data_IF_117581088573
#
_entry.id   IF_117581088573
#
_cell.length_a   1.000
_cell.length_b   1.000
_cell.length_c   1.000
_cell.angle_alpha   90.00
_cell.angle_beta   90.00
_cell.angle_gamma   90.00
#
_symmetry.space_group_name_H-M   'P 1'
#
loop_
_entity.id
_entity.type
_entity.pdbx_description
1 polymer ?
#
# COMPACT_ATOMS: atom_id res chain seq x y z
N UNK A 1 -3.09 -20.84 -43.32
CA UNK A 1 -3.77 -20.88 -42.28
C UNK A 1 -2.91 -20.58 -41.25
N UNK A 2 -2.69 -19.61 -40.05
CA UNK A 2 -1.95 -19.56 -39.11
C UNK A 2 -2.91 -20.54 -38.16
N UNK A 3 -1.87 -21.44 -37.54
CA UNK A 3 -2.04 -22.12 -36.55
C UNK A 3 -2.13 -21.70 -35.20
N UNK A 4 -3.42 -21.83 -34.55
CA UNK A 4 -3.62 -21.85 -33.32
C UNK A 4 -2.60 -22.53 -32.28
N UNK A 5 -1.72 -21.66 -31.11
CA UNK A 5 -0.89 -22.14 -30.37
C UNK A 5 -1.43 -22.00 -28.83
N UNK A 6 -2.22 -21.27 -28.38
CA UNK A 6 -2.84 -20.93 -27.32
C UNK A 6 -4.16 -20.20 -26.98
N UNK A 7 -4.34 -19.95 -25.78
CA UNK A 7 -5.46 -18.66 -25.49
C UNK A 7 -4.69 -18.26 -24.21
N UNK A 8 -4.92 -16.43 -24.26
CA UNK A 8 -4.50 -15.76 -23.28
C UNK A 8 -5.40 -15.85 -21.55
N UNK A 9 -4.99 -16.64 -20.94
CA UNK A 9 -5.75 -16.95 -19.44
C UNK A 9 -5.68 -16.05 -18.48
N UNK A 10 -4.33 -15.18 -18.41
CA UNK A 10 -4.32 -13.83 -17.86
C UNK A 10 -3.54 -12.96 -17.83
N UNK A 11 -3.36 -12.01 -17.97
CA UNK A 11 -2.70 -10.38 -18.37
C UNK A 11 -2.96 -9.12 -17.56
N UNK A 12 -1.59 -9.38 -16.70
CA UNK A 12 -0.92 -7.87 -15.88
C UNK A 12 -0.33 -6.74 -16.42
N UNK A 13 -0.25 -5.65 -16.32
CA UNK A 13 0.70 -4.87 -17.16
C UNK A 13 0.38 -4.84 -19.11
N UNK A 14 0.85 -4.27 -19.52
CA UNK A 14 1.63 -4.08 -21.12
C UNK A 14 1.92 -5.50 -21.86
N UNK A 15 1.18 -6.32 -22.49
CA UNK A 15 1.67 -7.13 -23.04
C UNK A 15 1.51 -7.28 -24.65
N UNK A 16 2.06 -7.65 -25.38
CA UNK A 16 1.86 -7.65 -26.55
C UNK A 16 2.18 -9.13 -27.51
N UNK A 17 1.43 -9.76 -28.94
CA UNK A 17 1.42 -10.36 -29.62
C UNK A 17 2.07 -9.52 -30.74
N UNK A 18 3.83 -10.27 -31.21
CA UNK A 18 4.03 -9.06 -32.52
C UNK A 18 4.19 -10.27 -33.29
N UNK A 19 3.75 -9.85 -34.40
CA UNK A 19 3.44 -10.46 -35.78
C UNK A 19 4.70 -10.59 -36.68
N UNK A 20 4.83 -11.63 -37.29
CA UNK A 20 5.95 -11.51 -38.51
C UNK A 20 6.10 -10.74 -39.31
N UNK A 21 5.36 -9.33 -39.19
CA UNK A 21 5.39 -8.50 -40.16
C UNK A 21 5.97 -7.28 -39.24
N UNK A 22 5.94 -7.56 -38.11
CA UNK A 22 6.75 -6.21 -36.94
C UNK A 22 5.46 -5.85 -36.17
N UNK A 23 3.69 -5.98 -36.57
CA UNK A 23 2.70 -5.00 -35.97
C UNK A 23 2.49 -5.58 -34.80
N UNK A 24 3.02 -5.07 -33.91
CA UNK A 24 2.59 -5.37 -32.58
C UNK A 24 1.25 -4.80 -31.90
N UNK A 25 0.49 -6.18 -31.21
CA UNK A 25 -1.07 -6.09 -31.22
C UNK A 25 -0.82 -6.38 -29.42
N UNK A 26 -1.89 -5.41 -28.58
CA UNK A 26 -1.64 -5.55 -27.32
C UNK A 26 -2.68 -6.89 -27.01
N UNK A 27 -2.51 -7.48 -25.73
CA UNK A 27 -3.19 -8.59 -25.43
C UNK A 27 -4.54 -9.17 -24.24
N UNK A 28 -5.19 -9.06 -24.62
CA UNK A 28 -6.33 -9.08 -23.42
C UNK A 28 -6.17 -10.35 -23.21
N UNK A 29 -7.50 -11.03 -21.90
CA UNK A 29 -7.52 -12.43 -21.14
C UNK A 29 -8.63 -12.71 -22.77
N UNK A 30 -8.65 -14.01 -23.14
CA UNK A 30 -9.11 -14.93 -23.83
C UNK A 30 -8.60 -14.58 -25.53
N UNK A 31 -7.67 -13.71 -25.33
CA UNK A 31 -7.00 -13.59 -26.68
C UNK A 31 -6.46 -14.83 -27.49
N UNK A 32 -6.49 -15.10 -28.74
CA UNK A 32 -5.79 -16.09 -29.37
C UNK A 32 -4.27 -16.00 -29.95
N UNK A 33 -3.06 -16.70 -29.88
CA UNK A 33 -2.00 -16.73 -29.65
C UNK A 33 -1.60 -17.65 -30.92
N UNK A 34 -1.32 -17.67 -32.13
CA UNK A 34 -0.80 -17.96 -33.30
C UNK A 34 0.58 -18.39 -33.83
N UNK A 35 1.23 -19.29 -34.04
CA UNK A 35 2.33 -19.69 -34.73
C UNK A 35 3.03 -19.05 -35.93
N UNK A 36 3.95 -18.43 -35.27
CA UNK A 36 4.81 -17.57 -35.52
C UNK A 36 4.97 -15.45 -35.16
N UNK A 37 3.57 -15.69 -34.19
CA UNK A 37 3.73 -14.32 -33.26
C UNK A 37 4.86 -14.32 -32.01
N UNK A 38 5.38 -13.35 -31.57
CA UNK A 38 6.40 -13.12 -30.52
C UNK A 38 5.42 -12.67 -29.51
N UNK A 39 5.15 -13.13 -28.83
CA UNK A 39 4.59 -12.53 -27.19
C UNK A 39 5.64 -11.71 -26.49
N UNK A 40 5.48 -10.72 -26.29
CA UNK A 40 6.69 -9.58 -25.41
C UNK A 40 5.67 -9.10 -24.26
N UNK A 41 6.04 -8.96 -23.06
CA UNK A 41 5.79 -8.55 -21.99
C UNK A 41 6.80 -7.14 -21.46
N UNK A 42 6.22 -6.10 -21.14
CA UNK A 42 7.04 -4.97 -20.65
C UNK A 42 7.55 -5.60 -19.10
N UNK A 43 8.16 -3.70 -18.78
CA UNK A 43 8.50 -3.79 -17.44
C UNK A 43 7.39 -3.97 -16.30
N UNK A 44 6.71 -3.54 -16.34
CA UNK A 44 5.39 -4.58 -15.10
C UNK A 44 4.78 -5.59 -15.69
N UNK A 45 4.81 -5.90 -17.15
CA UNK A 45 4.36 -7.26 -17.85
C UNK A 45 4.20 -8.76 -17.71
N UNK A 46 3.19 -9.25 -16.81
CA UNK A 46 3.26 -10.98 -16.78
C UNK A 46 1.91 -11.45 -17.59
N UNK A 47 2.44 -12.96 -18.21
CA UNK A 47 1.13 -13.01 -18.83
C UNK A 47 0.90 -14.65 -18.81
N UNK A 48 -0.13 -15.01 -18.83
CA UNK A 48 -0.29 -16.52 -18.98
C UNK A 48 -1.04 -17.05 -20.08
N UNK A 49 -1.01 -17.97 -20.78
CA UNK A 49 -1.39 -18.77 -21.54
C UNK A 49 -1.35 -20.19 -21.89
N UNK A 50 -2.83 -20.53 -21.75
CA UNK A 50 -3.77 -21.94 -21.83
C UNK A 50 -3.00 -22.59 -23.30
N UNK A 51 -2.50 -23.31 -23.15
CA UNK A 51 -1.52 -23.71 -25.11
C UNK A 51 -2.82 -25.21 -25.23
N UNK A 52 -3.13 -25.07 -26.19
CA UNK A 52 -3.83 -25.92 -27.05
C UNK A 52 -3.98 -27.63 -26.62
N UNK A 53 -2.82 -27.97 -26.02
CA UNK A 53 -2.66 -29.16 -25.18
C UNK A 53 -2.73 -29.22 -24.01
N UNK A 54 -3.17 -28.06 -23.21
CA UNK A 54 -3.93 -27.65 -21.79
C UNK A 54 -2.78 -27.46 -20.77
N UNK A 55 -1.55 -27.20 -21.36
CA UNK A 55 -0.75 -27.00 -20.51
C UNK A 55 -0.36 -25.45 -20.44
N UNK A 56 -0.26 -24.98 -19.51
CA UNK A 56 0.05 -23.56 -18.91
C UNK A 56 1.44 -22.90 -19.22
N UNK A 57 1.17 -21.69 -20.20
CA UNK A 57 2.89 -21.22 -20.16
C UNK A 57 2.95 -19.60 -19.95
N UNK A 58 3.84 -19.67 -18.90
CA UNK A 58 3.76 -18.06 -18.15
C UNK A 58 4.78 -17.00 -18.46
N UNK A 59 4.72 -16.04 -18.89
CA UNK A 59 6.26 -15.19 -18.77
C UNK A 59 6.01 -13.98 -17.71
N UNK A 60 7.22 -13.66 -16.94
CA UNK A 60 7.27 -12.28 -16.11
C UNK A 60 7.26 -11.26 -16.69
N UNK A 61 7.96 -10.58 -16.15
CA UNK A 61 8.77 -9.03 -16.82
C UNK A 61 9.19 -9.25 -17.95
N UNK A 62 9.78 -8.39 -18.97
CA UNK A 62 10.77 -8.13 -19.79
C UNK A 62 10.86 -9.33 -20.61
N UNK A 63 10.22 -9.99 -21.08
CA UNK A 63 10.17 -11.85 -21.39
C UNK A 63 9.62 -11.38 -23.02
N UNK A 64 10.30 -12.29 -23.85
CA UNK A 64 9.90 -12.43 -24.79
C UNK A 64 9.92 -14.05 -24.89
N UNK A 65 8.98 -14.38 -25.94
CA UNK A 65 8.76 -15.94 -26.56
C UNK A 65 8.45 -15.76 -27.68
N UNK A 66 8.92 -16.37 -28.84
CA UNK A 66 8.15 -17.26 -30.28
C UNK A 66 7.25 -17.66 -30.02
N UNK A 67 5.90 -17.99 -30.53
CA UNK A 67 5.26 -18.83 -30.51
C UNK A 67 5.16 -20.19 -31.35
N UNK A 68 6.48 -21.05 -31.39
CA UNK A 68 6.17 -21.89 -32.01
C UNK A 68 5.35 -23.31 -31.88
N UNK A 69 5.29 -23.78 -32.93
CA UNK A 69 4.26 -25.15 -32.85
C UNK A 69 4.70 -26.29 -32.18
N UNK A 70 6.01 -26.42 -31.50
CA UNK A 70 6.52 -26.92 -31.03
C UNK A 70 6.62 -26.96 -29.91
N UNK A 71 5.85 -25.72 -29.53
CA UNK A 71 5.44 -25.74 -28.01
C UNK A 71 4.67 -26.55 -27.26
N UNK A 72 3.44 -27.36 -28.21
CA UNK A 72 2.04 -28.44 -28.35
C UNK A 72 2.98 -29.56 -28.20
N UNK A 73 4.41 -29.92 -28.61
CA UNK A 73 4.58 -31.30 -28.62
C UNK A 73 5.24 -31.52 -27.29
N UNK A 74 5.31 -31.18 -25.96
CA UNK A 74 5.95 -31.24 -25.02
C UNK A 74 7.45 -31.24 -24.84
N UNK A 75 7.85 -30.73 -25.60
CA UNK A 75 9.24 -30.03 -25.66
C UNK A 75 8.93 -28.68 -25.49
N UNK A 76 9.02 -28.22 -24.42
CA UNK A 76 9.15 -26.64 -24.35
C UNK A 76 10.90 -26.63 -24.41
N UNK A 77 11.53 -26.15 -25.23
CA UNK A 77 12.88 -25.75 -25.02
C UNK A 77 12.74 -24.94 -24.36
N UNK A 78 13.91 -25.30 -23.05
CA UNK A 78 14.21 -24.33 -21.96
C UNK A 78 14.52 -23.22 -22.36
N UNK A 79 14.19 -22.16 -22.20
CA UNK A 79 14.67 -20.74 -22.50
C UNK A 79 16.18 -21.26 -21.95
N UNK A 80 17.27 -20.70 -22.27
CA UNK A 80 18.56 -20.82 -21.36
C UNK A 80 18.45 -19.65 -20.29
N UNK A 81 17.64 -19.62 -19.18
CA UNK A 81 17.57 -19.20 -17.88
C UNK A 81 19.31 -18.96 -18.00
N UNK A 82 19.53 -17.74 -18.06
CA UNK A 82 21.04 -17.85 -17.21
C UNK A 82 21.29 -18.45 -15.97
N UNK A 83 20.74 -19.39 -15.35
CA UNK A 83 21.44 -20.49 -14.70
C UNK A 83 22.31 -20.73 -15.08
N UNK A 84 23.41 -21.17 -15.62
CA UNK A 84 24.60 -21.43 -15.66
C UNK A 84 24.37 -21.93 -14.70
N UNK A 85 24.40 -24.02 -14.59
CA UNK A 85 24.95 -24.40 -13.16
C UNK A 85 25.96 -24.32 -13.44
N UNK A 86 26.46 -23.86 -11.89
CA UNK A 86 27.90 -23.46 -11.44
C UNK A 86 28.88 -23.93 -11.65
N UNK A 87 29.63 -23.96 -12.38
CA UNK A 87 31.25 -24.48 -13.08
C UNK A 87 31.80 -25.22 -11.33
N UNK A 88 32.27 -26.48 -11.87
CA UNK A 88 33.02 -27.50 -10.58
C UNK A 88 33.95 -26.57 -9.54
N UNK A 89 34.76 -25.01 -10.87
CA UNK A 89 34.96 -24.42 -9.58
C UNK A 89 34.39 -22.96 -8.69
N UNK A 90 33.16 -23.07 -9.29
CA UNK A 90 32.14 -22.41 -8.38
C UNK A 90 31.68 -23.19 -7.15
N UNK A 91 31.44 -24.73 -7.34
CA UNK A 91 31.20 -25.66 -6.48
C UNK A 91 32.34 -25.42 -5.37
N UNK A 92 33.45 -25.62 -5.58
CA UNK A 92 34.64 -25.70 -4.66
C UNK A 92 34.52 -24.25 -3.45
N UNK A 93 33.98 -22.98 -4.43
CA UNK A 93 34.15 -21.70 -3.94
C UNK A 93 33.01 -21.85 -2.69
N UNK A 94 31.71 -22.11 -2.99
CA UNK A 94 30.37 -22.85 -1.88
C UNK A 94 31.28 -23.31 -0.85
N UNK A 95 32.12 -24.33 -1.34
CA UNK A 95 32.53 -25.10 -0.17
C UNK A 95 33.59 -24.80 1.24
N UNK A 96 34.37 -23.60 0.11
CA UNK A 96 35.11 -23.03 1.06
C UNK A 96 34.38 -21.85 1.55
N UNK A 97 33.57 -21.52 0.93
CA UNK A 97 33.17 -20.62 1.68
C UNK A 97 31.74 -20.70 3.12
N UNK A 98 31.53 -21.83 3.07
CA UNK A 98 30.94 -22.89 3.85
C UNK A 98 31.69 -23.51 5.07
N UNK A 99 33.22 -23.28 5.02
CA UNK A 99 34.13 -24.00 5.87
C UNK A 99 34.23 -22.43 6.57
N UNK A 100 34.28 -21.60 5.99
CA UNK A 100 34.29 -20.21 6.29
C UNK A 100 33.92 -19.62 7.30
N UNK A 101 32.41 -19.85 7.23
CA UNK A 101 31.52 -19.85 8.06
C UNK A 101 31.20 -20.03 9.07
N UNK A 102 31.26 -21.81 8.66
CA UNK A 102 31.72 -23.11 10.04
C UNK A 102 32.93 -22.65 10.74
N UNK A 103 33.70 -22.18 10.44
CA UNK A 103 35.05 -21.70 11.49
C UNK A 103 35.02 -19.97 12.30
N UNK A 104 33.72 -19.91 12.19
CA UNK A 104 33.17 -18.31 12.03
C UNK A 104 33.28 -16.98 11.33
N UNK A 105 34.35 -17.05 10.58
CA UNK A 105 34.40 -16.17 9.63
C UNK A 105 33.84 -15.50 9.02
N UNK A 106 33.42 -13.66 9.00
CA UNK A 106 32.58 -13.52 8.04
C UNK A 106 32.76 -13.30 6.72
N UNK A 107 31.55 -13.44 6.01
CA UNK A 107 31.57 -13.55 4.76
C UNK A 107 31.58 -12.26 3.73
N UNK A 108 31.25 -11.52 4.54
CA UNK A 108 31.35 -9.80 3.80
C UNK A 108 32.32 -9.26 3.91
N UNK A 109 33.76 -9.85 4.41
CA UNK A 109 34.86 -9.33 4.88
C UNK A 109 36.01 -10.60 3.74
N UNK A 110 35.63 -11.84 3.16
CA UNK A 110 36.30 -12.70 2.50
C UNK A 110 35.67 -13.34 1.91
N UNK A 111 34.84 -12.69 1.00
CA UNK A 111 34.38 -12.78 -0.40
C UNK A 111 35.12 -11.70 -1.34
N UNK A 112 35.42 -12.35 -2.60
CA UNK A 112 36.03 -11.62 -3.63
C UNK A 112 35.12 -10.20 -3.82
N UNK A 113 35.80 -9.33 -4.46
CA UNK A 113 35.55 -7.58 -4.73
C UNK A 113 34.43 -8.35 -5.77
N UNK A 114 32.29 -7.94 -5.36
CA UNK A 114 31.36 -7.75 -6.16
C UNK A 114 31.86 -7.33 -7.66
N UNK A 115 31.85 -7.59 -8.74
CA UNK A 115 32.12 -7.16 -10.09
C UNK A 115 31.62 -5.91 -9.99
N UNK A 116 31.06 -4.94 -9.55
CA UNK A 116 30.45 -3.91 -9.52
C UNK A 116 31.93 -2.83 -9.31
N UNK A 117 32.78 -2.72 -10.51
CA UNK A 117 33.92 -1.80 -10.07
C UNK A 117 33.52 -0.24 -9.69
N UNK A 118 34.01 0.12 -8.66
CA UNK A 118 34.62 1.38 -8.08
C UNK A 118 35.64 1.56 -9.03
N UNK A 119 35.55 2.80 -9.61
CA UNK A 119 35.58 3.48 -10.57
C UNK A 119 37.39 4.26 -10.48
N UNK A 120 38.49 3.71 -11.06
CA UNK A 120 39.33 4.31 -11.85
C UNK A 120 40.28 3.64 -12.38
N UNK A 121 41.38 3.89 -13.25
CA UNK A 121 41.61 3.04 -14.60
C UNK A 121 43.15 2.68 -14.68
N UNK A 122 43.68 1.48 -14.89
CA UNK A 122 44.48 0.37 -15.33
C UNK A 122 44.70 -0.74 -15.30
N UNK A 123 44.90 -1.51 -16.24
CA UNK A 123 45.38 -2.97 -16.83
C UNK A 123 44.14 -3.71 -17.10
N UNK A 124 44.29 -3.88 -18.13
CA UNK A 124 43.49 -4.92 -19.34
C UNK A 124 43.51 -6.59 -18.99
N UNK A 125 41.97 -6.40 -18.95
CA UNK A 125 41.29 -7.78 -18.39
C UNK A 125 40.26 -8.44 -19.63
N UNK A 126 40.46 -9.52 -19.93
CA UNK A 126 39.41 -9.80 -20.81
C UNK A 126 38.22 -9.97 -20.45
N UNK A 127 37.12 -9.86 -21.06
CA UNK A 127 35.76 -10.39 -21.70
C UNK A 127 34.35 -9.81 -20.35
N UNK A 128 33.92 -8.19 -20.75
CA UNK A 128 33.44 -8.12 -19.70
C UNK A 128 32.25 -6.76 -20.97
N UNK A 129 31.07 -7.01 -20.92
CA UNK A 129 29.55 -6.60 -21.97
C UNK A 129 30.23 -5.46 -21.98
N UNK A 130 30.25 -4.64 -23.15
CA UNK A 130 29.96 -2.92 -23.33
C UNK A 130 28.51 -2.58 -23.06
N UNK A 131 28.01 -1.20 -22.39
CA UNK A 131 27.15 -0.83 -22.24
C UNK A 131 27.35 0.40 -22.83
N UNK A 132 27.11 0.51 -24.04
CA UNK A 132 26.95 2.02 -24.19
C UNK A 132 25.40 2.84 -23.60
N UNK A 133 26.08 4.21 -22.62
CA UNK A 133 24.77 4.69 -22.03
C UNK A 133 24.79 5.60 -23.62
N UNK A 134 23.55 5.53 -23.74
CA UNK A 134 23.17 6.86 -24.38
C UNK A 134 22.37 7.82 -23.50
N UNK A 135 23.59 9.06 -23.61
CA UNK A 135 23.16 10.44 -22.89
C UNK A 135 22.31 10.92 -23.88
N UNK A 136 21.03 11.18 -23.57
CA UNK A 136 20.09 12.27 -24.32
C UNK A 136 20.11 13.01 -23.05
N UNK A 137 20.22 14.19 -24.51
CA UNK A 137 20.51 15.79 -24.46
C UNK A 137 19.33 16.23 -24.62
N UNK A 138 18.57 17.44 -23.92
CA UNK A 138 17.60 17.88 -24.07
C UNK A 138 17.57 18.94 -25.15
N UNK A 139 17.05 19.32 -26.44
CA UNK A 139 17.39 20.08 -27.05
C UNK A 139 16.24 20.60 -27.90
N UNK A 140 15.11 20.65 -26.59
CA UNK A 140 13.36 21.23 -26.90
C UNK A 140 13.36 22.08 -25.37
N UNK A 141 12.86 23.33 -25.60
CA UNK A 141 12.32 24.25 -24.43
C UNK A 141 11.54 23.57 -24.09
N UNK A 142 11.01 23.53 -22.96
CA UNK A 142 9.61 22.99 -22.12
C UNK A 142 8.52 23.96 -22.66
N UNK A 143 7.57 23.54 -23.02
CA UNK A 143 6.59 24.45 -23.41
C UNK A 143 5.82 24.47 -22.08
N UNK A 144 5.06 25.23 -20.98
CA UNK A 144 4.25 25.03 -20.15
C UNK A 144 2.73 25.16 -20.73
N UNK A 145 1.69 24.55 -21.37
CA UNK A 145 0.93 25.03 -22.14
C UNK A 145 0.18 26.02 -21.36
N UNK A 146 -0.30 26.86 -21.65
CA UNK A 146 -1.11 27.62 -20.86
C UNK A 146 -2.67 27.12 -21.46
N UNK A 147 -3.22 26.66 -20.67
CA UNK A 147 -5.35 26.34 -20.98
C UNK A 147 -5.86 27.94 -20.83
N UNK A 148 -5.68 28.61 -21.82
CA UNK A 148 -6.46 29.74 -22.35
C UNK A 148 -7.81 29.43 -23.03
N UNK A 149 -8.84 29.33 -21.99
CA UNK A 149 -10.10 30.66 -22.05
C UNK A 149 -10.22 31.22 -20.47
N UNK A 150 -9.72 32.35 -20.41
CA UNK A 150 -10.77 32.85 -18.81
C UNK A 150 -12.01 32.88 -18.81
N UNK A 151 -12.64 31.88 -18.76
CA UNK A 151 -14.25 31.94 -18.16
C UNK A 151 -14.34 33.36 -17.26
N UNK A 152 -14.51 34.25 -17.75
CA UNK A 152 -14.78 35.51 -16.82
C UNK A 152 -16.18 35.17 -16.78
N UNK A 153 -16.83 35.29 -15.89
CA UNK A 153 -18.03 34.95 -15.85
C UNK A 153 -19.05 35.59 -16.40
N UNK A 154 -20.72 34.83 -16.12
CA UNK A 154 -21.87 35.65 -16.88
C UNK A 154 -21.54 36.80 -15.99
N UNK A 155 -21.02 37.83 -17.15
CA UNK A 155 -21.51 39.80 -16.78
C UNK A 155 -23.01 39.63 -17.52
N UNK A 156 -24.05 40.08 -17.05
CA UNK A 156 -25.21 40.60 -16.99
C UNK A 156 -25.78 40.02 -19.00
N UNK A 157 -27.01 39.72 -19.15
CA UNK A 157 -27.64 39.84 -20.08
C UNK A 157 -27.84 41.04 -20.63
N UNK A 158 -27.93 41.21 -21.91
CA UNK A 158 -28.56 42.41 -22.58
C UNK A 158 -29.60 42.57 -21.79
N UNK A 159 -30.51 43.54 -21.06
CA UNK A 159 -31.68 43.72 -21.13
C UNK A 159 -32.64 43.83 -22.69
N UNK A 160 -33.14 42.96 -22.71
CA UNK A 160 -34.14 42.85 -24.05
C UNK A 160 -34.88 44.05 -23.80
N UNK A 161 -34.82 44.83 -24.53
CA UNK A 161 -35.65 45.70 -24.29
C UNK A 161 -37.34 45.45 -25.32
N UNK A 162 -38.31 45.53 -24.07
CA UNK A 162 -39.89 45.34 -24.54
C UNK A 162 -40.27 45.33 -25.87
N UNK A 163 -40.43 43.92 -26.04
CA UNK A 163 -41.51 43.50 -27.65
C UNK A 163 -42.71 43.85 -26.90
N UNK A 164 -43.16 44.74 -27.19
CA UNK A 164 -44.79 45.58 -27.13
C UNK A 164 -45.69 44.28 -27.05
N UNK A 165 -46.33 44.03 -26.00
CA UNK A 165 -47.50 43.57 -25.59
C UNK A 165 -48.89 44.40 -26.51
N UNK A 166 -49.30 44.01 -27.43
CA UNK A 166 -50.52 44.80 -28.00
C UNK A 166 -51.24 44.76 -27.04
N UNK A 167 -51.60 45.90 -26.81
CA UNK A 167 -53.02 46.51 -25.45
C UNK A 167 -54.09 46.33 -25.70
N UNK A 168 -54.80 45.67 -24.90
CA UNK A 168 -56.20 45.93 -24.34
C UNK A 168 -56.13 46.49 -23.17
N UNK A 169 -56.50 47.65 -22.74
CA UNK A 169 -56.61 48.19 -21.14
C UNK A 169 -58.20 47.47 -20.96
N UNK A 170 -58.53 47.62 -19.75
CA UNK A 170 -59.64 46.95 -19.18
C UNK A 170 -60.39 48.08 -18.50
N UNK A 171 -60.05 49.35 -19.02
CA UNK A 171 -61.38 50.58 -18.57
C UNK A 171 -61.69 51.61 -19.68
N UNK A 172 -62.50 51.24 -20.55
CA UNK A 172 -63.65 51.59 -20.93
C UNK A 172 -64.78 50.49 -21.42
N UNK A 173 -65.80 51.62 -20.58
CA UNK A 173 -67.29 50.55 -20.90
C UNK A 173 -67.46 51.12 -21.82
N UNK A 174 -68.08 50.90 -23.17
CA UNK A 174 -69.28 51.21 -24.25
C UNK A 174 -69.82 50.18 -24.48
N UNK A 175 -71.02 49.86 -24.42
CA UNK A 175 -72.39 49.24 -24.92
C UNK A 175 -72.18 49.62 -26.27
N UNK A 176 -73.15 48.16 -27.05
CA UNK A 176 -73.99 48.47 -28.59
C UNK A 176 -73.35 48.05 -29.88
N UNK A 177 -73.14 46.26 -29.53
CA UNK A 177 -74.29 46.37 -30.71
C UNK A 177 -74.77 44.29 -30.98
N UNK A 178 -75.38 44.02 -29.97
CA UNK A 178 -76.19 42.91 -30.97
C UNK A 178 -75.51 41.62 -31.48
N UNK A 179 -75.94 40.52 -30.96
CA UNK A 179 -76.42 39.01 -30.91
C UNK A 179 -75.89 38.26 -29.87
N UNK A 180 -77.28 37.36 -29.62
CA UNK A 180 -76.95 36.46 -28.48
C UNK A 180 -76.79 34.98 -29.64
N UNK A 181 -75.77 34.24 -29.27
CA UNK A 181 -75.85 32.95 -29.60
C UNK A 181 -75.56 32.17 -28.46
N UNK A 182 -76.19 31.16 -28.17
CA UNK A 182 -76.34 30.50 -27.18
C UNK A 182 -75.55 28.83 -27.48
N UNK A 183 -75.23 28.09 -26.59
CA UNK A 183 -75.01 26.26 -26.94
C UNK A 183 -73.47 26.24 -26.82
N UNK A 184 -73.58 25.00 -26.03
CA UNK A 184 -72.55 23.71 -25.97
C UNK A 184 -71.59 23.65 -25.33
N UNK A 185 -70.90 22.66 -24.72
CA UNK A 185 -69.67 22.53 -24.14
C UNK A 185 -68.75 22.16 -24.78
N UNK A 186 -67.38 23.19 -23.87
CA UNK A 186 -66.11 22.61 -24.88
C UNK A 186 -65.05 22.61 -23.28
N UNK A 187 -64.76 21.12 -23.24
CA UNK A 187 -64.09 21.12 -22.09
C UNK A 187 -62.62 21.58 -22.06
N UNK A 188 -62.39 22.17 -20.87
CA UNK A 188 -61.11 22.84 -21.01
C UNK A 188 -59.77 22.33 -21.22
N UNK A 189 -59.18 22.83 -22.02
CA UNK A 189 -58.00 22.27 -22.64
C UNK A 189 -56.92 22.05 -21.32
N UNK A 190 -56.90 20.75 -21.36
CA UNK A 190 -55.67 20.05 -20.19
C UNK A 190 -54.16 20.73 -20.38
N UNK A 191 -53.87 21.46 -20.13
CA UNK A 191 -52.51 22.33 -19.99
C UNK A 191 -51.39 20.99 -20.42
N UNK A 192 -50.63 20.55 -21.77
CA UNK A 192 -49.88 20.19 -21.91
C UNK A 192 -48.66 20.14 -20.32
N UNK A 193 -48.54 18.68 -19.40
CA UNK A 193 -47.93 18.79 -18.11
C UNK A 193 -46.56 18.23 -18.99
N UNK A 194 -45.50 19.35 -18.77
CA UNK A 194 -44.00 19.45 -19.53
C UNK A 194 -43.70 18.14 -18.10
N UNK A 195 -43.07 17.23 -18.60
CA UNK A 195 -42.37 16.34 -17.75
C UNK A 195 -41.17 16.85 -16.88
N UNK A 196 -41.50 17.06 -15.37
CA UNK A 196 -40.11 17.48 -14.97
C UNK A 196 -38.81 16.95 -15.49
N UNK A 197 -37.73 17.54 -15.56
CA UNK A 197 -37.28 17.47 -15.54
C UNK A 197 -36.26 16.82 -14.21
N UNK A 198 -35.68 15.00 -14.13
CA UNK A 198 -35.38 15.46 -12.64
C UNK A 198 -34.04 16.05 -12.42
N UNK A 199 -33.86 16.76 -11.29
CA UNK A 199 -32.83 17.44 -10.99
C UNK A 199 -31.86 16.26 -10.77
N UNK A 200 -30.78 16.25 -11.34
CA UNK A 200 -29.68 15.48 -11.14
C UNK A 200 -28.76 15.74 -10.29
N UNK A 201 -28.90 14.85 -8.84
CA UNK A 201 -28.16 15.03 -7.58
C UNK A 201 -26.60 14.84 -7.31
N UNK A 202 -25.50 15.54 -7.40
CA UNK A 202 -24.55 14.86 -6.79
C UNK A 202 -24.35 13.91 -5.96
N UNK A 203 -23.78 12.55 -5.94
CA UNK A 203 -23.02 11.88 -4.72
C UNK A 203 -22.26 12.32 -4.10
N UNK A 204 -21.93 12.39 -2.69
CA UNK A 204 -20.92 12.88 -1.95
C UNK A 204 -20.60 12.49 -0.55
N UNK A 205 -19.55 11.76 -0.48
CA UNK A 205 -19.01 11.45 0.74
C UNK A 205 -18.71 12.62 2.29
N UNK A 206 -18.66 12.14 3.04
CA UNK A 206 -19.21 13.29 4.45
C UNK A 206 -18.20 12.37 5.51
N UNK A 207 -17.21 13.50 6.26
CA UNK A 207 -17.10 12.25 7.20
C UNK A 207 -15.28 11.22 7.20
N UNK A 208 -15.09 11.74 5.98
CA UNK A 208 -13.64 11.08 5.02
C UNK A 208 -12.98 11.60 4.61
N UNK A 209 -12.47 12.98 5.63
CA UNK A 209 -11.82 14.39 5.50
C UNK A 209 -11.07 14.95 6.81
N UNK A 210 -11.05 14.03 7.71
CA UNK A 210 -10.89 14.38 9.02
C UNK A 210 -9.49 14.57 9.45
N UNK A 211 -8.65 15.76 9.75
CA UNK A 211 -7.45 15.08 10.06
C UNK A 211 -6.80 14.80 11.45
N UNK A 212 -5.97 14.13 11.74
CA UNK A 212 -4.90 13.47 10.29
C UNK A 212 -5.70 11.98 9.96
N UNK A 213 -6.55 11.73 10.33
CA UNK A 213 -7.24 10.60 9.99
C UNK A 213 -8.36 10.43 10.87
N UNK A 214 -9.32 9.33 9.99
CA UNK A 214 -10.39 9.11 10.74
C UNK A 214 -10.36 8.41 12.21
N UNK A 215 -9.73 7.14 12.17
CA UNK A 215 -8.84 6.46 13.33
C UNK A 215 -7.38 6.45 14.04
N UNK A 216 -7.69 6.63 14.63
CA UNK A 216 -6.36 6.37 15.65
C UNK A 216 -6.39 4.91 16.28
N UNK A 217 -5.56 4.60 16.19
CA UNK A 217 -5.20 2.83 17.59
C UNK A 217 -3.37 3.30 17.62
N UNK A 218 -3.40 2.54 18.89
CA UNK A 218 -1.66 2.43 19.16
C UNK A 218 -1.26 0.66 19.37
N UNK A 219 -0.26 0.47 18.82
CA UNK A 219 0.13 -1.03 18.87
C UNK A 219 0.29 -0.83 20.69
N UNK A 220 0.72 0.10 21.64
CA UNK A 220 1.03 -0.35 23.37
C UNK A 220 -0.15 -0.60 23.72
N UNK A 221 -1.34 -0.96 22.92
CA UNK A 221 -3.02 -1.83 23.77
C UNK A 221 -2.77 -2.83 23.20
N UNK A 222 -1.57 -3.82 22.22
CA UNK A 222 -1.63 -4.86 21.73
C UNK A 222 -0.98 -5.77 23.19
N UNK A 223 -1.83 -7.41 23.58
CA UNK A 223 -0.93 -7.69 24.12
C UNK A 223 0.48 -7.69 25.23
N UNK A 224 1.09 -7.58 23.94
CA UNK A 224 2.46 -7.33 24.36
C UNK A 224 3.09 -5.75 24.41
N UNK A 225 2.11 -5.02 24.25
CA UNK A 225 2.97 -3.49 24.42
C UNK A 225 2.84 -3.40 25.81
N UNK A 226 3.25 -1.60 26.00
CA UNK A 226 3.74 -0.82 26.98
C UNK A 226 2.25 -0.40 27.71
N UNK A 227 1.26 -0.71 27.11
CA UNK A 227 0.14 -0.33 27.65
C UNK A 227 -0.86 -1.13 27.37
N UNK A 228 -1.19 -2.47 27.58
CA UNK A 228 -1.82 -3.34 26.98
C UNK A 228 -3.65 -2.97 27.55
N UNK A 229 -3.93 -3.10 26.29
CA UNK A 229 -5.56 -2.72 26.80
C UNK A 229 -6.51 -3.24 25.48
N UNK A 230 -7.11 -4.61 25.39
CA UNK A 230 -7.52 -5.60 24.67
C UNK A 230 -9.30 -4.42 24.11
N UNK A 231 -9.35 -3.70 24.98
CA UNK A 231 -10.50 -2.89 24.56
C UNK A 231 -10.36 -1.56 23.57
N UNK A 232 -9.48 -1.12 23.73
CA UNK A 232 -8.69 0.06 22.98
C UNK A 232 -8.35 -0.77 21.57
N UNK A 233 -7.88 -2.24 21.32
CA UNK A 233 -8.03 -2.81 20.11
C UNK A 233 -8.85 -2.36 18.54
N UNK A 234 -9.91 -1.87 19.25
CA UNK A 234 -11.13 -1.55 18.81
C UNK A 234 -11.79 -0.94 18.27
N UNK A 235 -11.99 0.12 17.21
CA UNK A 235 -11.89 1.63 17.44
C UNK A 235 -13.20 1.26 16.58
N UNK A 236 -14.62 2.32 16.48
CA UNK A 236 -15.36 2.57 15.96
C UNK A 236 -15.64 3.89 15.68
N UNK A 237 -16.03 3.97 13.90
CA UNK A 237 -16.10 5.45 13.13
C UNK A 237 -17.82 5.07 12.38
N UNK A 238 -18.06 6.54 11.94
CA UNK A 238 -19.00 6.62 10.90
C UNK A 238 -18.47 7.85 9.92
N UNK A 239 -19.21 7.52 8.83
CA UNK A 239 -18.89 8.17 7.58
C UNK A 239 -20.45 8.26 7.00
N UNK A 240 -21.16 9.36 6.41
CA UNK A 240 -22.23 9.81 6.04
C UNK A 240 -22.15 9.78 4.15
N UNK A 241 -22.79 9.03 3.58
CA UNK A 241 -23.13 9.07 2.07
C UNK A 241 -24.61 9.76 1.72
N UNK A 242 -24.24 11.34 1.00
CA UNK A 242 -25.47 11.99 0.34
C UNK A 242 -25.47 11.44 -0.91
N UNK A 243 -26.35 10.91 -0.82
CA UNK A 243 -27.07 10.07 -2.42
C UNK A 243 -28.52 10.37 -2.62
N UNK A 244 -29.06 11.87 -2.93
CA UNK A 244 -29.96 12.05 -3.04
C UNK A 244 -31.29 11.37 -3.74
N UNK A 245 -30.49 10.66 -4.99
CA UNK A 245 -31.40 10.25 -6.35
C UNK A 245 -30.81 8.22 -5.41
N UNK A 246 -30.34 8.13 -4.19
CA UNK A 246 -30.22 6.67 -3.85
C UNK A 246 -28.98 6.25 -4.47
N UNK A 247 -28.26 5.58 -3.35
CA UNK A 247 -27.18 4.62 -3.50
C UNK A 247 -27.24 3.20 -4.31
N UNK A 248 -26.97 3.15 -5.29
CA UNK A 248 -26.95 2.00 -6.20
C UNK A 248 -26.02 1.16 -5.63
N UNK A 249 -24.55 1.62 -5.91
CA UNK A 249 -23.42 0.84 -5.20
C UNK A 249 -22.65 1.32 -4.18
N UNK A 250 -21.94 1.21 -3.05
CA UNK A 250 -21.29 1.53 -1.91
C UNK A 250 -20.60 0.18 -1.70
N UNK A 251 -19.00 0.21 -1.84
CA UNK A 251 -17.75 -0.27 -1.71
C UNK A 251 -16.56 0.99 -0.50
N UNK A 252 -16.45 -0.44 0.44
CA UNK A 252 -15.62 0.20 1.31
C UNK A 252 -14.84 -0.61 2.23
N UNK A 253 -13.52 -0.36 1.82
CA UNK A 253 -11.91 -0.84 2.04
C UNK A 253 -12.38 -2.78 0.94
N UNK A 254 -12.90 -2.36 -0.33
CA UNK A 254 -13.17 -3.57 -0.91
C UNK A 254 -14.48 -4.56 -0.12
N UNK A 255 -15.30 -4.13 1.15
CA UNK A 255 -16.00 -4.71 1.86
C UNK A 255 -17.49 -4.02 0.51
N UNK A 256 -18.20 -4.82 -0.22
CA UNK A 256 -20.07 -4.17 -0.64
C UNK A 256 -21.02 -3.92 0.28
N UNK A 257 -20.93 -2.99 0.60
CA UNK A 257 -21.82 -2.65 1.43
C UNK A 257 -23.39 -2.43 1.03
N UNK A 258 -23.71 -1.80 -0.52
CA UNK A 258 -24.67 -1.87 -1.12
C UNK A 258 -24.03 -2.30 -2.92
N UNK A 259 -24.73 -2.93 -3.31
CA UNK A 259 -24.73 -3.75 -4.33
C UNK A 259 -26.23 -3.99 -5.21
N UNK A 260 -26.46 -2.82 -6.08
CA UNK A 260 -27.72 -3.21 -7.16
C UNK A 260 -28.84 -2.19 -6.54
N UNK A 261 -28.72 -1.14 -5.30
CA UNK A 261 -29.46 -0.69 -4.58
C UNK A 261 -29.92 -1.66 -3.66
N UNK A 262 -29.47 -3.01 -3.16
CA UNK A 262 -29.80 -3.84 -1.91
C UNK A 262 -28.13 -3.50 -0.99
N UNK A 263 -28.82 -3.39 0.35
CA UNK A 263 -28.00 -3.60 1.45
C UNK A 263 -27.33 -5.50 1.63
N UNK A 264 -26.12 -5.40 1.48
CA UNK A 264 -25.41 -6.77 1.38
C UNK A 264 -24.40 -6.97 2.14
N UNK A 265 -23.35 -5.65 2.75
CA UNK A 265 -22.15 -5.73 3.52
C UNK A 265 -22.54 -5.73 4.82
N UNK A 266 -23.44 -5.58 5.59
CA UNK A 266 -23.43 -5.13 6.89
C UNK A 266 -23.39 -6.51 7.68
N UNK A 267 -22.23 -6.55 8.50
CA UNK A 267 -22.43 -7.67 9.19
C UNK A 267 -20.70 -8.22 8.36
N UNK A 268 -20.31 -7.90 7.80
CA UNK A 268 -19.28 -8.27 6.59
C UNK A 268 -18.18 -8.08 7.27
N UNK A 269 -17.15 -8.68 7.87
CA UNK A 269 -15.57 -8.19 7.84
C UNK A 269 -14.39 -8.64 6.32
N UNK A 270 -13.52 -8.01 6.66
CA UNK A 270 -11.97 -8.33 5.72
C UNK A 270 -10.82 -8.16 6.40
N UNK A 271 -9.72 -8.71 6.01
CA UNK A 271 -8.36 -8.30 6.33
C UNK A 271 -8.12 -7.28 5.46
N UNK A 272 -7.61 -6.31 6.01
CA UNK A 272 -6.95 -5.33 5.32
C UNK A 272 -5.93 -5.03 5.20
N UNK A 273 -4.93 -4.34 4.04
CA UNK A 273 -3.59 -4.63 3.25
C UNK A 273 -2.07 -4.93 4.81
N UNK A 274 -2.58 -4.22 5.76
CA UNK A 274 -1.60 -4.10 6.98
C UNK A 274 -2.04 -5.75 8.08
N UNK A 275 -2.99 -6.54 7.45
CA UNK A 275 -3.45 -7.45 8.37
C UNK A 275 -4.07 -7.21 9.36
N UNK A 276 -4.84 -6.02 9.61
CA UNK A 276 -6.29 -5.81 10.65
C UNK A 276 -7.71 -6.05 9.98
N UNK A 277 -8.53 -5.89 10.92
CA UNK A 277 -10.17 -6.47 10.76
C UNK A 277 -10.58 -5.00 10.31
N UNK A 278 -11.17 -4.84 9.19
CA UNK A 278 -12.24 -3.89 8.62
C UNK A 278 -13.26 -4.49 9.27
N UNK A 279 -15.05 -4.15 9.49
CA UNK A 279 -15.93 -4.50 9.49
C UNK A 279 -17.17 -3.70 9.45
N UNK A 280 -17.73 -3.77 8.87
CA UNK A 280 -19.53 -2.98 8.48
C UNK A 280 -20.27 -3.41 9.49
N UNK A 281 -20.48 -2.32 10.17
CA UNK A 281 -21.79 -2.92 11.50
C UNK A 281 -22.86 -2.38 11.18
N UNK A 282 -23.15 -1.41 9.99
CA UNK A 282 -24.50 -0.78 9.42
C UNK A 282 -24.25 0.11 8.67
N UNK A 283 -25.49 0.30 7.80
CA UNK A 283 -25.78 1.17 6.83
C UNK A 283 -27.32 1.67 6.72
N UNK A 284 -27.86 2.66 7.06
CA UNK A 284 -28.91 3.37 7.31
C UNK A 284 -29.22 4.28 5.42
N UNK A 285 -30.34 3.23 4.96
CA UNK A 285 -30.30 4.29 3.56
C UNK A 285 -31.09 5.58 3.64
N UNK A 286 -31.65 5.84 4.81
CA UNK A 286 -32.35 7.27 5.25
C UNK A 286 -31.73 8.41 4.92
N UNK A 287 -30.20 7.99 6.13
CA UNK A 287 -29.38 9.11 6.40
C UNK A 287 -28.31 9.03 6.05
N UNK A 288 -28.12 8.17 4.90
CA UNK A 288 -26.79 8.02 4.15
C UNK A 288 -25.49 7.27 5.54
N UNK A 289 -25.64 6.99 6.71
CA UNK A 289 -24.96 6.79 7.84
C UNK A 289 -24.35 5.31 7.43
N UNK A 290 -23.04 5.10 7.29
CA UNK A 290 -22.34 4.35 7.52
C UNK A 290 -21.31 3.83 8.63
N UNK A 291 -21.71 2.88 9.53
CA UNK A 291 -20.44 2.68 11.06
C UNK A 291 -19.99 1.64 10.91
N UNK A 292 -18.87 1.14 10.84
CA UNK A 292 -17.92 0.31 10.77
C UNK A 292 -17.31 0.11 12.39
N UNK A 293 -16.42 -1.07 12.70
CA UNK A 293 -15.20 -0.95 13.22
C UNK A 293 -14.04 -1.91 12.37
N UNK A 294 -12.80 -0.88 13.00
CA UNK A 294 -11.28 -1.18 12.68
C UNK A 294 -11.18 -1.87 14.33
N UNK A 295 -10.40 -3.17 13.76
CA UNK A 295 -9.61 -3.90 15.30
C UNK A 295 -7.87 -3.64 14.53
N UNK A 296 -7.06 -3.77 15.58
CA UNK A 296 -5.23 -4.00 15.14
C UNK A 296 -5.30 -5.37 15.89
N UNK A 297 -4.84 -5.95 14.97
CA UNK A 297 -4.64 -7.62 15.41
C UNK A 297 -3.32 -7.62 15.53
N UNK A 298 -2.37 -7.23 15.26
CA UNK A 298 -0.62 -6.92 15.11
C UNK A 298 -0.21 -5.67 15.37
N UNK A 299 1.55 -5.58 15.86
CA UNK A 299 2.23 -4.71 15.44
C UNK A 299 2.76 -4.88 13.92
N UNK A 300 2.58 -3.35 13.29
CA UNK A 300 3.39 -3.33 12.32
C UNK A 300 4.62 -3.10 12.38
N UNK A 301 5.04 -2.96 10.89
CA UNK A 301 6.97 -2.78 11.11
C UNK A 301 6.93 -0.99 10.34
N UNK A 302 7.11 -0.41 11.54
CA UNK A 302 7.79 1.14 11.40
C UNK A 302 8.89 1.30 11.11
N UNK A 303 8.79 2.09 9.78
CA UNK A 303 10.32 2.37 9.14
C UNK A 303 11.26 3.33 10.01
N UNK A 304 11.88 3.00 10.62
CA UNK A 304 12.70 4.38 12.02
C UNK A 304 13.27 5.41 11.19
N UNK A 305 13.95 5.13 9.70
CA UNK A 305 14.87 6.12 9.14
C UNK A 305 13.83 7.50 8.22
N UNK A 306 12.59 7.13 8.46
CA UNK A 306 11.62 8.24 8.04
C UNK A 306 11.77 9.33 9.23
N UNK A 307 11.24 8.45 10.73
CA UNK A 307 11.14 9.32 11.80
C UNK A 307 9.34 9.25 12.07
N UNK A 308 8.75 8.36 11.09
CA UNK A 308 7.00 8.51 11.54
C UNK A 308 7.05 7.30 12.37
N UNK A 309 6.83 7.66 13.51
CA UNK A 309 5.89 6.62 14.80
C UNK A 309 5.07 6.20 14.34
N UNK A 310 4.59 6.07 13.12
CA UNK A 310 2.99 5.65 12.93
C UNK A 310 2.92 5.38 11.42
N UNK A 311 1.78 3.98 11.50
CA UNK A 311 1.69 3.56 10.10
C UNK A 311 0.30 4.24 9.73
N UNK A 312 -0.06 4.22 8.56
CA UNK A 312 -1.23 4.83 8.04
C UNK A 312 -2.11 3.69 6.70
N UNK A 313 -3.17 3.73 7.74
CA UNK A 313 -3.73 2.63 6.37
C UNK A 313 -4.96 3.96 5.49
N UNK A 314 -4.95 3.29 4.17
CA UNK A 314 -5.99 4.13 3.16
C UNK A 314 -6.42 3.18 2.51
N UNK A 315 -7.93 3.03 3.14
CA UNK A 315 -9.32 2.24 2.83
C UNK A 315 -10.12 3.09 2.08
N UNK A 316 -10.35 2.26 0.35
CA UNK A 316 -10.41 2.94 -0.51
C UNK A 316 -12.32 2.40 -0.23
N UNK A 317 -13.03 4.31 -0.11
CA UNK A 317 -14.72 4.41 -0.35
C UNK A 317 -14.85 4.87 -1.74
N UNK A 318 -15.73 3.88 -2.27
CA UNK A 318 -16.55 3.79 -3.39
C UNK A 318 -17.76 4.05 -3.51
N UNK A 319 -18.50 5.33 -4.25
CA UNK A 319 -20.02 4.96 -4.40
C UNK A 319 -20.65 5.48 -5.47
N UNK A 320 -21.66 5.16 -6.42
CA UNK A 320 -22.07 4.96 -7.47
C UNK A 320 -24.08 5.27 -6.50
N UNK A 321 -24.81 6.57 -7.34
CA UNK A 321 -25.56 6.63 -7.12
C UNK A 321 -26.63 6.09 -8.71
N UNK A 322 -28.04 5.49 -8.54
CA UNK A 322 -28.83 5.35 -9.32
C UNK A 322 -28.94 5.86 -10.76
N UNK A 323 -28.52 7.02 -10.82
CA UNK A 323 -28.35 7.75 -12.48
C UNK A 323 -27.03 7.72 -12.81
N UNK A 324 -25.88 7.50 -12.13
CA UNK A 324 -24.74 6.85 -12.74
C UNK A 324 -23.51 8.07 -11.67
N UNK A 325 -24.04 9.18 -11.19
CA UNK A 325 -23.18 9.99 -10.42
C UNK A 325 -22.13 8.94 -9.58
N UNK A 326 -20.82 9.41 -9.06
CA UNK A 326 -19.73 8.34 -8.61
C UNK A 326 -18.98 9.34 -7.77
N UNK A 327 -18.42 9.13 -6.33
CA UNK A 327 -17.81 9.89 -5.66
C UNK A 327 -17.01 8.41 -5.22
N UNK A 328 -15.39 9.24 -4.34
CA UNK A 328 -14.76 8.61 -3.59
C UNK A 328 -14.15 9.15 -2.64
N UNK A 329 -13.63 8.40 -1.71
CA UNK A 329 -13.44 8.90 -0.72
C UNK A 329 -11.72 7.65 -0.15
N UNK A 330 -11.31 8.40 1.15
CA UNK A 330 -10.38 7.53 1.77
C UNK A 330 -10.56 7.32 3.09
N UNK A 331 -11.14 6.12 3.84
CA UNK A 331 -11.36 5.82 5.33
C UNK A 331 -9.65 5.67 5.49
N UNK A 332 -8.92 6.80 6.34
CA UNK A 332 -7.97 6.45 7.39
C UNK A 332 -7.78 6.25 8.33
N UNK A 333 -7.20 4.98 8.82
CA UNK A 333 -6.36 4.99 9.67
C UNK A 333 -5.22 4.94 10.42
N UNK A 334 -4.68 5.60 11.40
CA UNK A 334 -3.75 6.24 11.90
C UNK A 334 -2.92 5.14 13.20
N UNK A 335 -2.09 4.12 12.82
CA UNK A 335 -1.60 3.32 13.49
C UNK A 335 -0.53 3.64 14.33
N UNK A 336 0.08 3.97 15.77
CA UNK A 336 0.89 4.40 16.25
C UNK A 336 1.68 3.65 16.83
N UNK A 337 2.70 3.79 16.58
CA UNK A 337 3.95 2.46 16.90
C UNK A 337 3.93 3.10 18.73
N UNK A 338 4.79 1.74 19.18
CA UNK A 338 4.92 1.66 20.49
C UNK A 338 6.61 1.07 20.57
N UNK A 339 7.07 2.66 20.72
CA UNK A 339 8.15 2.38 20.45
C UNK A 339 9.17 1.75 21.86
N UNK A 340 10.66 0.95 22.28
CA UNK A 340 11.05 0.36 23.61
C UNK A 340 11.16 1.67 24.42
N UNK A 341 11.65 1.53 25.67
CA UNK A 341 12.25 2.61 26.52
C UNK A 341 12.63 1.75 27.17
N UNK A 342 14.26 2.15 27.64
CA UNK A 342 15.48 1.31 28.21
C UNK A 342 15.94 2.53 29.18
N UNK A 343 15.54 1.73 31.10
CA UNK A 343 15.61 2.57 32.09
C UNK A 343 17.29 1.94 32.58
N UNK A 344 17.92 2.80 33.50
CA UNK A 344 19.43 2.52 33.83
C UNK A 344 18.73 1.82 34.82
N UNK A 345 19.79 0.51 34.86
CA UNK A 345 19.82 -0.60 35.80
C UNK A 345 20.81 -0.12 36.90
N UNK A 346 20.31 -0.71 38.09
CA UNK A 346 21.42 -0.55 39.31
C UNK A 346 21.10 -1.76 40.35
N UNK A 347 22.55 -2.38 40.55
CA UNK A 347 22.74 -3.53 41.69
C UNK A 347 22.10 -2.70 43.12
N UNK A 348 21.14 -3.34 43.85
CA UNK A 348 21.43 -3.25 45.29
C UNK A 348 22.00 -3.27 46.32
N UNK A 349 22.91 -4.61 45.68
CA UNK A 349 23.87 -5.42 46.58
C UNK A 349 25.04 -5.03 45.58
N UNK A 350 26.13 -4.43 46.43
CA UNK A 350 27.07 -4.12 46.35
C UNK A 350 28.64 -5.54 45.86
N UNK A 351 29.29 -5.68 44.90
CA UNK A 351 30.17 -6.23 44.74
C UNK A 351 31.11 -6.65 46.19
N UNK A 352 31.90 -7.52 46.27
CA UNK A 352 32.68 -7.90 47.70
C UNK A 352 33.90 -8.62 47.83
N UNK A 353 34.87 -9.04 48.23
CA UNK A 353 35.56 -9.88 47.98
C UNK A 353 34.88 -11.03 48.48
N UNK A 354 33.82 -11.36 49.56
CA UNK A 354 33.50 -12.16 50.39
C UNK A 354 32.08 -12.26 48.90
N UNK A 355 31.75 -11.41 48.28
CA UNK A 355 30.66 -11.65 46.73
C UNK A 355 30.93 -11.21 45.87
N UNK A 356 31.50 -11.82 45.15
CA UNK A 356 32.81 -11.55 44.00
C UNK A 356 31.43 -11.48 42.91
N UNK A 357 30.19 -12.11 42.82
CA UNK A 357 29.84 -12.40 41.54
C UNK A 357 28.40 -11.50 41.51
N UNK A 358 27.50 -10.75 40.96
CA UNK A 358 26.18 -10.18 40.79
C UNK A 358 25.67 -10.82 39.61
N UNK A 359 24.92 -11.18 39.59
CA UNK A 359 23.57 -11.09 38.64
C UNK A 359 22.11 -10.91 38.76
N UNK A 360 21.91 -10.49 37.22
CA UNK A 360 20.19 -9.46 37.01
C UNK A 360 19.90 -9.81 35.63
N UNK A 361 19.68 -8.91 34.91
CA UNK A 361 18.27 -8.95 33.91
C UNK A 361 17.99 -7.52 33.83
N UNK A 362 18.84 -6.74 32.47
CA UNK A 362 18.61 -5.16 32.04
C UNK A 362 17.53 -4.92 31.56
N UNK A 363 16.51 -5.99 31.03
CA UNK A 363 14.99 -5.65 30.62
C UNK A 363 14.24 -5.79 31.39
N UNK A 364 14.44 -6.15 32.95
CA UNK A 364 13.43 -6.52 33.81
C UNK A 364 12.73 -4.96 34.35
N UNK A 365 13.34 -3.88 34.05
CA UNK A 365 12.69 -2.30 34.37
C UNK A 365 12.72 -1.62 32.74
N UNK A 366 12.89 -2.29 31.82
CA UNK A 366 12.70 -1.70 30.67
C UNK A 366 11.21 -2.11 30.22
N UNK A 367 10.64 -1.01 28.76
CA UNK A 367 9.98 -1.23 28.05
C UNK A 367 9.79 -1.79 26.86
N UNK A 368 9.35 -2.93 26.28
CA UNK A 368 9.90 -3.72 25.04
C UNK A 368 9.08 -3.52 24.05
N UNK A 369 8.07 -2.70 23.95
CA UNK A 369 7.06 -2.21 22.72
C UNK A 369 6.20 -3.21 22.48
N UNK A 370 5.58 -3.59 21.65
CA UNK A 370 4.62 -4.62 21.13
C UNK A 370 5.13 -5.32 20.02
N UNK A 371 6.40 -4.79 19.12
CA UNK A 371 6.99 -5.58 17.98
C UNK A 371 8.42 -6.24 18.57
N UNK A 372 8.57 -5.92 20.31
CA UNK A 372 9.84 -6.94 20.50
C UNK A 372 9.84 -8.07 20.30
N UNK A 373 11.21 -8.43 19.82
CA UNK A 373 11.78 -9.71 19.94
C UNK A 373 12.35 -10.09 21.54
N UNK A 374 12.29 -11.89 20.96
CA UNK A 374 12.67 -12.60 22.08
C UNK A 374 14.03 -12.18 22.44
N UNK A 375 14.31 -11.69 23.99
CA UNK A 375 15.26 -11.54 24.29
C UNK A 375 15.92 -9.46 24.10
N UNK A 376 14.89 -9.06 23.69
CA UNK A 376 14.89 -7.83 23.51
C UNK A 376 16.86 -7.15 22.50
N UNK A 377 16.45 -5.80 22.12
CA UNK A 377 17.73 -5.51 21.60
C UNK A 377 18.67 -5.47 22.30
N UNK A 378 18.88 -6.48 22.89
CA UNK A 378 20.46 -6.80 24.09
C UNK A 378 21.52 -7.07 22.74
N UNK A 379 23.16 -5.97 23.24
CA UNK A 379 23.76 -6.73 22.45
C UNK A 379 24.80 -7.59 23.32
N UNK A 380 24.56 -8.89 22.95
CA UNK A 380 25.19 -9.76 24.42
C UNK A 380 26.98 -9.77 23.91
N UNK A 381 27.55 -9.98 25.60
CA UNK A 381 29.09 -8.88 25.02
C UNK A 381 29.54 -9.77 26.33
N UNK A 382 31.22 -9.94 26.43
CA UNK A 382 32.12 -9.76 27.76
C UNK A 382 32.62 -8.40 27.72
N UNK A 383 32.03 -7.39 28.53
CA UNK A 383 32.89 -6.35 29.11
C UNK A 383 33.19 -6.23 29.94
N UNK A 384 35.20 -5.99 29.87
CA UNK A 384 35.92 -5.52 30.62
C UNK A 384 35.53 -4.59 31.36
N UNK A 385 35.86 -4.36 32.57
CA UNK A 385 35.73 -3.26 33.48
C UNK A 385 37.06 -2.85 34.20
N UNK A 386 37.16 -1.90 35.19
CA UNK A 386 38.15 -1.44 35.92
C UNK A 386 38.72 -2.27 37.00
N UNK A 387 37.55 -2.93 37.71
CA UNK A 387 37.45 -3.93 39.27
C UNK A 387 37.30 -5.41 38.62
N UNK A 388 36.52 -5.47 37.34
CA UNK A 388 35.49 -6.85 37.04
C UNK A 388 34.88 -7.49 35.70
N UNK A 389 34.29 -8.05 35.56
CA UNK A 389 33.90 -8.56 34.14
C UNK A 389 32.17 -8.77 33.93
N UNK A 390 32.21 -7.61 33.05
CA UNK A 390 30.51 -8.16 32.91
C UNK A 390 30.03 -9.00 31.50
N UNK A 391 29.86 -10.24 31.75
CA UNK A 391 29.22 -10.96 30.72
C UNK A 391 27.35 -10.31 30.52
N UNK A 392 27.30 -10.01 29.37
CA UNK A 392 25.88 -9.91 29.16
C UNK A 392 25.69 -11.16 27.97
N UNK A 393 24.30 -11.57 28.30
CA UNK A 393 23.55 -12.73 27.24
C UNK A 393 22.80 -11.87 26.43
N UNK A 394 22.73 -12.57 25.55
CA UNK A 394 21.29 -11.80 24.38
C UNK A 394 19.62 -11.97 25.02
N UNK A 395 19.33 -12.31 25.94
CA UNK A 395 18.22 -12.33 26.82
C UNK A 395 18.00 -11.48 27.77
N UNK A 396 19.41 -10.17 28.05
CA UNK A 396 19.48 -9.50 28.75
C UNK A 396 19.94 -10.10 30.68
N UNK A 397 20.23 -11.28 31.02
CA UNK A 397 20.53 -11.46 31.85
C UNK A 397 21.97 -11.12 31.92
N UNK A 398 22.40 -11.14 33.12
CA UNK A 398 23.87 -10.93 33.21
C UNK A 398 24.96 -11.25 34.16
N UNK A 399 25.80 -11.32 34.58
CA UNK A 399 26.88 -12.36 35.23
C UNK A 399 27.77 -10.90 35.30
N UNK A 400 27.93 -10.22 36.33
CA UNK A 400 29.05 -9.27 36.73
C UNK A 400 30.14 -10.04 37.88
N UNK A 401 31.20 -10.24 37.25
CA UNK A 401 32.71 -11.08 38.46
C UNK A 401 33.67 -10.30 38.59
N UNK A 402 33.45 -9.48 40.17
CA UNK A 402 34.94 -8.78 40.78
C UNK A 402 35.69 -9.85 40.67
N UNK A 403 36.83 -9.04 39.95
CA UNK A 403 38.59 -9.58 40.58
C UNK A 403 38.89 -8.87 41.38
N UNK A 404 39.01 -9.61 43.14
CA UNK A 404 39.59 -9.24 43.88
C UNK A 404 41.02 -9.14 43.56
N UNK A 405 41.83 -9.28 42.70
CA UNK A 405 43.18 -9.29 42.53
C UNK A 405 43.66 -8.35 41.54
N UNK A 406 42.90 -7.51 40.84
CA UNK A 406 42.87 -6.10 40.23
C UNK A 406 43.52 -5.28 41.50
N UNK A 407 44.46 -4.48 39.97
CA UNK A 407 45.54 -3.49 41.49
C UNK A 407 44.18 -2.68 41.31
N UNK A 408 43.73 -1.37 40.39
CA UNK A 408 42.28 -0.92 40.62
C UNK A 408 41.69 -1.24 42.01
N UNK A 409 41.19 -1.99 41.87
CA UNK A 409 40.44 -2.76 43.63
C UNK A 409 41.06 -2.85 44.35
N UNK A 410 42.39 -3.18 44.56
CA UNK A 410 43.20 -3.32 45.72
C UNK A 410 43.57 -1.28 46.14
N UNK A 411 43.86 -1.21 44.88
CA UNK A 411 44.30 0.32 45.43
C UNK A 411 42.78 1.14 46.19
N UNK A 412 41.69 0.92 46.27
CA UNK A 412 40.35 1.28 47.02
C UNK A 412 40.66 1.50 48.82
N UNK A 413 41.63 -0.10 49.30
CA UNK A 413 41.66 -0.19 50.04
C UNK A 413 40.47 -0.72 51.21
N UNK A 414 41.21 -1.31 52.38
CA UNK A 414 39.82 -1.16 53.44
C UNK A 414 38.95 -0.39 53.62
N UNK A 415 37.43 -0.86 53.19
CA UNK A 415 36.18 0.15 53.12
C UNK A 415 36.17 1.40 52.21
N UNK A 416 37.02 1.01 51.07
CA UNK A 416 37.03 1.68 50.03
C UNK A 416 35.65 1.08 48.97
N UNK A 417 35.27 2.43 48.27
CA UNK A 417 34.00 1.84 47.43
C UNK A 417 34.55 2.38 46.04
N UNK A 418 34.57 1.55 44.64
CA UNK A 418 34.05 1.54 43.33
C UNK A 418 33.03 1.72 43.00
N UNK A 419 33.02 2.50 41.25
CA UNK A 419 31.29 2.40 40.93
C UNK A 419 32.17 1.74 39.42
N UNK A 420 31.48 0.92 38.60
CA UNK A 420 31.45 0.74 37.33
C UNK A 420 30.74 0.92 36.54
N UNK A 421 30.71 1.40 35.68
CA UNK A 421 28.95 1.78 34.62
C UNK A 421 29.70 1.16 33.30
N UNK A 422 28.89 0.38 32.76
CA UNK A 422 28.96 -0.30 30.96
C UNK A 422 28.27 -0.18 29.97
#
# INVERSE_FOLDING_TARGET
>A
MAKLVGVVSKVIGQVFAVASDGSRRPLIEGDRLFAGEQLETGAAGAVAVRLQNGAELTLGRDSSLEMTPDLLANRAPHAPGHDVAPSDAQLSDVERIQQAIAAGDDPTQSAEATAAGSGSPSASGALGGGHSFVMLDEVGARVDPVVGFPTAGFNGFPELANREVGGLDPSNGSSLNGRPVGGDGGTVPTEPSIPTVDENHPVTLLGLDIAPGELNLNEANLPLGSASDAAALTRQGSFTVVAQDGVFNLSVGGINVVTGGVVTGVGQSITTGLGNILTITGYNPSTGEVSYTYTLTASGQHIENDGAKSLTEHLPVLVSDSNGDVAQGLLDVIIHDDAPQAFDDDNVVKATEQQVELTGNVLTNDIQGADRVAGGPVIAGTYTGTYGTLVLAADGSYTYTLNPNAPDFKNLGGGGNGVENF
#
